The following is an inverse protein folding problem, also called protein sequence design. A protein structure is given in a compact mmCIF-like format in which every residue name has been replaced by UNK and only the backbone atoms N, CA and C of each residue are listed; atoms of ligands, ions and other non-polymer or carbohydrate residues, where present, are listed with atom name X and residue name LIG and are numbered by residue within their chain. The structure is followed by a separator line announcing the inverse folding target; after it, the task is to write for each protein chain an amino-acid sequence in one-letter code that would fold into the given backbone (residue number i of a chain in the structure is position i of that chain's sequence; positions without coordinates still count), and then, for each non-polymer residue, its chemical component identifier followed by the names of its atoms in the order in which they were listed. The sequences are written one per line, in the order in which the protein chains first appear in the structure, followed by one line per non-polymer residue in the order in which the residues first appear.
data_IF_227191036810
#
_entry.id   IF_227191036810
#
_cell.length_a   1.000
_cell.length_b   1.000
_cell.length_c   1.000
_cell.angle_alpha   90.00
_cell.angle_beta   90.00
_cell.angle_gamma   90.00
#
_symmetry.space_group_name_H-M   'P 1'
#
loop_
_entity.id
_entity.type
_entity.pdbx_description
1 polymer ?
#
# COMPACT_ATOMS: atom_id res chain seq x y z
N UNK A 1 -10.40 -11.32 38.45
CA UNK A 1 -9.50 -11.97 37.58
C UNK A 1 -9.83 -12.28 36.33
N UNK A 2 -9.60 -11.35 35.36
CA UNK A 2 -9.79 -11.38 33.97
C UNK A 2 -9.29 -12.76 33.19
N UNK A 3 -10.45 -13.47 32.29
CA UNK A 3 -10.06 -14.23 32.00
C UNK A 3 -8.78 -14.26 30.72
N UNK A 4 -8.13 -15.01 30.22
CA UNK A 4 -7.47 -14.67 28.70
C UNK A 4 -8.18 -15.59 28.11
N UNK A 5 -8.57 -14.60 27.03
CA UNK A 5 -8.96 -15.49 25.43
C UNK A 5 -8.05 -16.11 24.69
N UNK A 6 -7.61 -17.02 24.55
CA UNK A 6 -6.67 -17.82 23.72
C UNK A 6 -6.66 -17.62 22.12
N UNK A 7 -5.51 -16.88 21.63
CA UNK A 7 -5.71 -16.46 20.34
C UNK A 7 -5.37 -18.28 19.47
N UNK A 8 -5.85 -17.98 18.25
CA UNK A 8 -5.82 -18.63 17.17
C UNK A 8 -4.26 -19.14 16.98
N UNK A 9 -3.94 -20.37 16.77
CA UNK A 9 -3.02 -20.51 16.14
C UNK A 9 -2.27 -19.85 14.95
N UNK A 10 -0.80 -20.13 15.69
CA UNK A 10 0.13 -19.65 13.93
C UNK A 10 -0.51 -19.97 13.01
N UNK A 11 -0.42 -19.34 11.73
CA UNK A 11 -0.63 -20.18 10.52
C UNK A 11 0.48 -19.26 9.35
N UNK A 12 0.59 -19.94 8.31
CA UNK A 12 1.00 -18.53 7.06
C UNK A 12 -0.13 -18.37 6.02
N UNK A 13 0.00 -17.39 5.48
CA UNK A 13 -1.08 -17.11 4.79
C UNK A 13 -1.23 -17.77 3.88
N UNK A 14 -1.78 -18.33 2.89
CA UNK A 14 -1.60 -19.08 1.67
C UNK A 14 -1.54 -18.35 0.54
N UNK A 15 -0.45 -18.35 -0.35
CA UNK A 15 -0.39 -18.04 -1.71
C UNK A 15 -1.82 -17.52 -2.27
N UNK A 16 -1.79 -16.32 -3.23
CA UNK A 16 -2.49 -16.28 -4.57
C UNK A 16 -2.43 -17.44 -5.47
N UNK A 17 -3.15 -17.60 -5.73
CA UNK A 17 -2.88 -19.11 -6.98
C UNK A 17 -3.66 -17.97 -8.66
N UNK A 18 -2.97 -17.62 -8.75
CA UNK A 18 -3.33 -16.20 -10.57
C UNK A 18 -3.92 -17.67 -11.14
N UNK A 19 -3.59 -18.55 -11.65
CA UNK A 19 -4.63 -20.25 -12.17
C UNK A 19 -6.03 -19.83 -12.41
N UNK A 20 -6.41 -19.19 -10.69
CA UNK A 20 -7.51 -19.10 -10.15
C UNK A 20 -8.13 -18.35 -11.47
N UNK A 21 -9.13 -18.18 -12.07
CA UNK A 21 -10.05 -17.07 -12.87
C UNK A 21 -10.16 -16.00 -11.68
N UNK A 22 -11.00 -16.62 -10.56
CA UNK A 22 -11.37 -15.65 -9.50
C UNK A 22 -10.15 -14.49 -8.98
N UNK A 23 -9.09 -15.16 -8.77
CA UNK A 23 -7.96 -14.42 -8.40
C UNK A 23 -7.02 -13.27 -9.46
N UNK A 24 -6.99 -13.93 -10.71
CA UNK A 24 -6.61 -13.16 -11.98
C UNK A 24 -7.66 -12.04 -11.79
N UNK A 25 -8.90 -12.11 -11.86
CA UNK A 25 -9.85 -10.61 -12.25
C UNK A 25 -9.79 -10.03 -10.87
N UNK A 26 -9.41 -10.48 -9.76
CA UNK A 26 -9.89 -9.44 -8.27
C UNK A 26 -8.46 -8.67 -8.65
N UNK A 27 -7.41 -8.81 -9.42
CA UNK A 27 -6.09 -8.37 -8.97
C UNK A 27 -6.18 -7.58 -10.32
N UNK A 28 -6.71 -7.73 -11.57
CA UNK A 28 -7.04 -6.72 -12.63
C UNK A 28 -7.82 -5.58 -12.49
N UNK A 29 -8.81 -5.76 -11.86
CA UNK A 29 -9.93 -4.89 -11.19
C UNK A 29 -9.20 -3.83 -10.05
N UNK A 30 -8.70 -4.57 -9.29
CA UNK A 30 -7.78 -3.31 -7.98
C UNK A 30 -7.04 -2.62 -8.94
N UNK A 31 -6.34 -3.45 -9.81
CA UNK A 31 -5.18 -2.40 -10.62
C UNK A 31 -5.77 -1.07 -11.29
N UNK A 32 -7.05 -1.56 -11.89
CA UNK A 32 -8.37 -0.89 -12.60
C UNK A 32 -8.39 0.61 -12.05
N UNK A 33 -9.01 0.29 -10.34
CA UNK A 33 -9.16 1.02 -9.35
C UNK A 33 -8.51 2.06 -8.94
N UNK A 34 -7.19 1.16 -8.97
CA UNK A 34 -5.82 2.10 -8.64
C UNK A 34 -5.16 3.36 -9.32
N UNK A 35 -5.16 2.73 -10.38
CA UNK A 35 -5.05 3.70 -12.03
C UNK A 35 -5.03 5.28 -11.56
N UNK A 36 -6.55 5.59 -11.76
CA UNK A 36 -7.12 6.42 -11.66
C UNK A 36 -6.76 7.59 -10.12
N UNK A 37 -6.55 6.95 -9.20
CA UNK A 37 -5.94 7.37 -8.24
C UNK A 37 -4.49 8.10 -7.83
N UNK A 38 -3.69 7.43 -8.57
CA UNK A 38 -2.14 8.26 -9.13
C UNK A 38 -2.15 9.29 -9.85
N UNK A 39 -0.73 9.78 -8.99
CA UNK A 39 -0.14 9.52 -8.07
C UNK A 39 -0.77 9.32 -6.68
N UNK A 40 -0.13 8.52 -6.56
CA UNK A 40 -0.86 8.84 -4.63
C UNK A 40 -0.07 10.02 -3.64
N UNK A 41 -0.64 10.60 -2.49
CA UNK A 41 -0.34 11.45 -1.51
C UNK A 41 -0.10 10.56 -0.53
N UNK A 42 1.48 10.52 -0.13
CA UNK A 42 1.47 9.59 0.81
C UNK A 42 2.27 10.85 2.48
N UNK A 43 1.69 10.75 2.95
CA UNK A 43 2.07 11.70 3.80
C UNK A 43 3.38 10.92 5.49
N UNK A 44 3.65 12.14 6.35
CA UNK A 44 4.24 11.39 7.10
C UNK A 44 2.64 11.88 8.27
N UNK A 45 2.74 10.40 8.82
CA UNK A 45 2.37 10.41 9.94
C UNK A 45 2.67 10.30 11.58
N UNK A 46 2.53 11.00 12.14
CA UNK A 46 2.94 10.67 13.86
C UNK A 46 1.76 11.29 15.00
N UNK A 47 1.77 9.82 15.48
CA UNK A 47 0.22 10.09 16.18
C UNK A 47 -1.08 10.18 15.33
N UNK A 48 -2.14 11.13 15.17
CA UNK A 48 -3.16 11.51 14.97
C UNK A 48 -2.81 12.45 13.77
N UNK A 49 -1.54 13.44 13.96
CA UNK A 49 -1.57 14.09 12.87
C UNK A 49 -0.76 13.07 11.70
N UNK A 50 -1.16 14.43 10.27
CA UNK A 50 -0.62 14.26 8.95
C UNK A 50 0.43 15.38 8.46
N UNK A 51 1.53 15.03 7.76
CA UNK A 51 1.74 15.83 6.82
C UNK A 51 2.10 15.74 5.54
N UNK A 52 1.42 16.23 4.83
CA UNK A 52 2.04 15.68 3.20
C UNK A 52 2.90 16.80 2.59
N UNK A 53 3.39 16.84 1.62
CA UNK A 53 4.64 17.05 0.67
C UNK A 53 4.94 16.39 -0.45
N UNK A 54 5.39 17.46 -1.34
CA UNK A 54 6.11 16.80 -2.56
C UNK A 54 7.08 16.73 -2.40
N UNK A 55 8.17 16.26 -1.76
CA UNK A 55 9.57 16.19 -1.49
C UNK A 55 10.07 15.34 -2.33
N UNK A 56 9.90 14.19 -2.51
CA UNK A 56 10.05 13.16 -3.20
C UNK A 56 9.07 12.30 -3.62
N UNK A 57 9.35 11.77 -5.30
CA UNK A 57 8.40 10.95 -6.25
C UNK A 57 9.02 9.77 -6.04
N UNK A 58 8.26 8.78 -5.98
CA UNK A 58 8.09 7.43 -6.27
C UNK A 58 7.75 7.15 -7.86
N UNK A 59 8.37 6.43 -8.64
CA UNK A 59 8.22 6.27 -9.91
C UNK A 59 7.84 4.28 -10.13
N UNK A 60 7.19 4.39 -10.58
CA UNK A 60 6.86 2.93 -11.27
C UNK A 60 8.83 2.23 -11.74
N UNK A 61 9.46 1.16 -11.48
CA UNK A 61 10.40 0.50 -11.81
C UNK A 61 10.29 0.18 -13.08
N UNK A 62 9.19 -0.17 -13.59
CA UNK A 62 8.59 -1.17 -14.96
C UNK A 62 8.16 -0.18 -16.07
N UNK A 63 7.96 1.74 -15.61
CA UNK A 63 8.06 2.58 -16.20
C UNK A 63 8.50 4.08 -15.59
N UNK A 64 9.90 4.23 -15.24
CA UNK A 64 10.49 5.33 -14.74
C UNK A 64 9.97 6.50 -15.05
N UNK A 65 9.23 6.70 -15.97
CA UNK A 65 8.56 8.59 -16.42
C UNK A 65 7.30 8.48 -15.48
N UNK A 66 7.09 7.54 -14.81
CA UNK A 66 5.44 7.40 -14.32
C UNK A 66 5.79 7.31 -13.04
N UNK A 67 4.97 8.57 -12.26
CA UNK A 67 5.40 8.93 -11.06
C UNK A 67 3.94 7.96 -10.22
N UNK A 68 4.46 7.58 -9.21
CA UNK A 68 3.03 6.25 -8.90
C UNK A 68 3.23 7.25 -7.26
N UNK A 69 3.79 7.89 -6.49
CA UNK A 69 2.89 8.40 -5.34
C UNK A 69 4.44 9.57 -5.55
N UNK A 70 3.84 10.72 -4.68
CA UNK A 70 4.72 12.10 -4.00
C UNK A 70 4.52 11.98 -2.97
N UNK A 71 5.47 11.90 -2.11
CA UNK A 71 5.82 11.61 -0.27
C UNK A 71 6.71 12.51 0.00
N UNK A 72 6.28 12.59 1.70
CA UNK A 72 6.28 13.86 2.15
C UNK A 72 8.07 13.37 2.72
N UNK A 73 8.98 14.01 2.89
CA UNK A 73 10.18 13.51 3.45
C UNK A 73 10.45 14.03 4.82
N UNK A 74 11.05 12.90 5.72
CA UNK A 74 11.11 14.20 7.31
C UNK A 74 12.66 13.97 7.50
N UNK A 75 12.74 15.10 7.83
CA UNK A 75 14.28 15.67 8.60
C UNK A 75 14.66 17.35 7.64
N UNK A 76 15.50 17.51 8.01
CA UNK A 76 15.83 18.88 7.62
C UNK A 76 16.49 18.47 6.23
N UNK A 77 16.18 19.64 5.24
CA UNK A 77 17.02 19.54 3.67
C UNK A 77 18.45 19.60 4.15
#
# INVERSE_FOLDING_TARGET
MSATVPLPPFSNEPLLELRRAPVRESLVAALGELEPRLPLTVPILVGEDALAADDFRSTDPGEPERVVATVARAGAR
#
